data_IF_820187498953
#
_entry.id   IF_820187498953
#
_cell.length_a   1.000
_cell.length_b   1.000
_cell.length_c   1.000
_cell.angle_alpha   90.00
_cell.angle_beta   90.00
_cell.angle_gamma   90.00
#
_symmetry.space_group_name_H-M   'P 1'
#
loop_
_entity.id
_entity.type
_entity.pdbx_description
1 polymer ?
#
# COMPACT_ATOMS: atom_id res chain seq x y z
N UNK A 1 -21.55 -1.83 -4.95
CA UNK A 1 -20.72 -1.42 -6.53
C UNK A 1 -19.95 -2.80 -5.97
N UNK A 2 -20.21 -3.86 -7.29
CA UNK A 2 -20.23 -5.24 -6.96
C UNK A 2 -18.59 -5.36 -7.53
N UNK A 3 -17.49 -6.03 -6.97
CA UNK A 3 -16.10 -6.22 -7.94
C UNK A 3 -16.24 -7.47 -8.23
N UNK A 4 -15.86 -7.49 -9.33
CA UNK A 4 -15.06 -9.14 -10.06
C UNK A 4 -14.67 -9.78 -9.38
N UNK A 5 -14.34 -11.49 -9.29
CA UNK A 5 -13.58 -12.15 -8.48
C UNK A 5 -12.16 -12.21 -9.16
N UNK A 6 -11.97 -11.74 -9.70
CA UNK A 6 -10.40 -11.50 -10.20
C UNK A 6 -10.44 -10.07 -9.85
N UNK A 7 -10.97 -9.32 -9.51
CA UNK A 7 -10.26 -8.19 -8.59
C UNK A 7 -10.26 -8.20 -7.03
N UNK A 8 -11.29 -9.43 -6.55
CA UNK A 8 -11.05 -9.81 -5.24
C UNK A 8 -9.91 -10.78 -5.55
N UNK A 9 -9.59 -11.25 -6.02
CA UNK A 9 -8.02 -12.22 -5.62
C UNK A 9 -6.94 -11.46 -6.01
N UNK A 10 -6.85 -10.51 -7.01
CA UNK A 10 -5.30 -9.30 -7.22
C UNK A 10 -5.58 -8.13 -5.51
N UNK A 11 -6.61 -7.51 -4.98
CA UNK A 11 -6.41 -7.07 -4.24
C UNK A 11 -6.55 -7.77 -3.01
N UNK A 12 -6.81 -9.14 -2.27
CA UNK A 12 -6.06 -10.23 -1.36
C UNK A 12 -4.85 -10.09 -1.60
N UNK A 13 -4.12 -10.17 -2.97
CA UNK A 13 -3.29 -10.72 -3.32
C UNK A 13 -1.75 -9.52 -2.84
N UNK A 14 -2.70 -8.47 -3.16
CA UNK A 14 -1.57 -6.93 -3.37
C UNK A 14 -1.75 -6.85 -1.52
N UNK A 15 -2.55 -7.05 -0.77
CA UNK A 15 -2.66 -6.62 0.84
C UNK A 15 -2.15 -7.60 1.34
N UNK A 16 -1.88 -8.73 0.98
CA UNK A 16 -0.88 -10.00 1.56
C UNK A 16 0.42 -9.65 1.57
N UNK A 17 1.12 -9.04 0.10
CA UNK A 17 2.15 -8.48 -0.43
C UNK A 17 2.26 -7.38 0.28
N UNK A 18 1.60 -6.35 0.91
CA UNK A 18 1.71 -4.68 1.92
C UNK A 18 1.70 -5.08 3.22
N UNK A 19 1.63 -6.34 3.58
CA UNK A 19 1.58 -6.77 4.75
C UNK A 19 2.73 -6.57 5.63
N UNK A 20 3.77 -6.71 5.17
CA UNK A 20 5.30 -6.78 5.47
C UNK A 20 5.43 -5.44 5.48
N UNK A 21 6.17 -4.98 6.91
CA UNK A 21 6.55 -3.32 6.44
C UNK A 21 7.79 -3.07 5.49
N UNK A 22 8.48 -4.18 5.69
CA UNK A 22 10.13 -3.87 4.57
C UNK A 22 9.20 -3.61 3.16
N UNK A 23 8.39 -4.63 3.14
CA UNK A 23 7.83 -4.43 1.69
C UNK A 23 7.75 -3.34 1.37
N UNK A 24 6.65 -2.47 2.44
CA UNK A 24 6.20 -0.92 2.35
C UNK A 24 7.37 0.14 2.16
N UNK A 25 8.43 -0.51 3.00
CA UNK A 25 9.61 0.29 2.52
C UNK A 25 10.43 0.15 1.75
N UNK A 26 10.72 -0.98 0.81
CA UNK A 26 10.81 -0.80 -0.89
C UNK A 26 10.27 -0.42 -1.75
N UNK A 27 8.70 -0.53 -1.58
CA UNK A 27 8.01 0.49 -2.32
C UNK A 27 8.11 1.97 -2.22
N UNK A 28 8.45 2.59 -1.00
CA UNK A 28 8.69 3.86 -0.91
C UNK A 28 10.22 3.97 -1.15
N UNK A 29 11.35 3.30 -1.23
CA UNK A 29 12.33 3.87 -1.75
C UNK A 29 12.55 3.79 -3.19
N UNK A 30 11.70 3.18 -3.67
CA UNK A 30 11.52 2.75 -5.41
C UNK A 30 11.22 4.35 -5.64
N UNK A 31 9.75 4.53 -5.23
CA UNK A 31 9.31 6.19 -5.39
C UNK A 31 10.62 7.49 -5.32
N UNK A 32 11.32 7.26 -3.95
CA UNK A 32 12.37 7.96 -4.13
C UNK A 32 13.59 7.59 -4.38
N UNK A 33 13.89 6.43 -5.12
CA UNK A 33 14.77 7.30 -6.28
C UNK A 33 14.10 7.00 -7.46
N UNK A 34 13.00 8.04 -7.75
CA UNK A 34 12.91 8.45 -9.19
C UNK A 34 11.86 7.29 -10.03
N UNK A 35 11.43 6.05 -9.15
CA UNK A 35 10.62 5.21 -9.66
C UNK A 35 11.29 4.14 -9.93
N UNK A 36 12.58 3.73 -10.08
CA UNK A 36 13.42 2.59 -10.49
C UNK A 36 14.82 2.59 -9.93
N UNK A 37 15.05 1.40 -9.41
CA UNK A 37 16.12 1.12 -8.80
C UNK A 37 16.60 -0.74 -8.75
N UNK A 38 18.08 -0.65 -8.38
CA UNK A 38 18.64 -1.97 -8.03
C UNK A 38 18.23 -2.17 -6.57
N UNK A 39 18.00 -3.74 -6.59
CA UNK A 39 18.29 -4.19 -4.93
C UNK A 39 19.38 -3.73 -4.35
N UNK A 40 20.71 -3.43 -4.75
CA UNK A 40 22.15 -3.18 -4.17
C UNK A 40 21.54 -1.21 -3.82
N UNK A 41 20.85 -0.38 -4.86
CA UNK A 41 20.50 0.25 -3.78
C UNK A 41 19.56 0.73 -2.98
N UNK A 42 18.77 -0.55 -3.28
CA UNK A 42 17.40 -0.27 -2.31
C UNK A 42 18.56 -0.78 -0.70
N UNK A 43 18.88 -2.04 -0.78
CA UNK A 43 19.28 -2.45 0.57
C UNK A 43 20.71 -1.07 1.49
N UNK A 44 20.78 -0.20 0.60
CA UNK A 44 21.68 1.08 1.54
C UNK A 44 21.14 1.65 2.40
N UNK A 45 19.82 1.77 2.34
CA UNK A 45 19.18 2.50 3.21
C UNK A 45 17.83 1.76 4.00
N UNK A 46 18.15 0.46 4.40
CA UNK A 46 17.55 -0.43 4.45
C UNK A 46 17.90 -1.50 5.63
N UNK A 47 17.67 -1.45 6.71
CA UNK A 47 18.57 -2.34 8.06
C UNK A 47 18.25 -3.80 7.71
N UNK A 48 18.20 -4.38 6.28
CA UNK A 48 18.28 -5.51 6.16
C UNK A 48 19.41 -5.63 4.72
N UNK A 49 19.57 -7.41 4.50
CA UNK A 49 20.48 -7.49 3.66
C UNK A 49 20.06 -7.65 2.29
N UNK A 50 21.07 -7.23 1.26
CA UNK A 50 20.79 -7.27 -0.61
C UNK A 50 19.69 -8.95 -0.71
N UNK A 51 20.04 -9.83 0.18
CA UNK A 51 19.68 -11.01 0.10
C UNK A 51 17.78 -10.75 0.47
N UNK A 52 17.90 -10.23 1.69
CA UNK A 52 16.77 -10.01 2.16
C UNK A 52 15.77 -9.19 1.12
N UNK A 53 16.21 -7.97 0.63
CA UNK A 53 15.84 -7.66 -0.84
C UNK A 53 15.51 -8.02 -1.69
N UNK A 54 16.28 -8.75 -1.97
CA UNK A 54 16.00 -9.60 -3.56
C UNK A 54 14.79 -10.47 -3.18
N UNK A 55 14.20 -10.91 -1.86
CA UNK A 55 13.03 -12.06 -1.94
C UNK A 55 12.02 -11.04 -1.51
N UNK A 56 12.67 -10.09 -0.87
CA UNK A 56 11.13 -9.30 -0.43
C UNK A 56 11.02 -8.32 -2.46
N UNK A 57 11.52 -8.32 -3.03
CA UNK A 57 10.92 -7.76 -4.15
C UNK A 57 10.78 -9.11 -4.96
N UNK A 58 11.19 -10.22 -4.72
CA UNK A 58 10.33 -11.67 -5.42
C UNK A 58 8.74 -11.48 -4.93
N UNK A 59 8.63 -11.21 -4.18
CA UNK A 59 6.95 -11.17 -2.98
C UNK A 59 6.33 -10.38 -4.06
N UNK A 60 6.74 -8.90 -3.96
CA UNK A 60 6.21 -7.63 -4.97
C UNK A 60 6.19 -8.11 -6.21
N UNK A 61 6.70 -8.77 -6.95
CA UNK A 61 6.97 -9.26 -8.32
C UNK A 61 5.92 -10.16 -8.85
N UNK A 62 5.74 -11.25 -8.08
CA UNK A 62 4.48 -11.94 -7.65
C UNK A 62 3.32 -11.46 -7.81
N UNK A 63 3.32 -10.32 -6.88
CA UNK A 63 2.05 -9.75 -6.70
C UNK A 63 1.38 -8.56 -7.76
N UNK A 64 2.45 -8.56 -8.42
CA UNK A 64 2.16 -7.66 -9.89
C UNK A 64 2.33 -6.38 -9.45
N UNK A 65 3.54 -5.83 -8.41
CA UNK A 65 3.11 -4.80 -7.84
C UNK A 65 4.78 -3.85 -8.19
N UNK A 66 5.44 -4.96 -8.78
CA UNK A 66 7.25 -4.35 -9.29
C UNK A 66 7.17 -4.92 -10.61
N UNK A 67 7.77 -4.11 -11.27
CA UNK A 67 8.47 -5.09 -12.61
C UNK A 67 9.83 -5.34 -12.64
N UNK A 68 10.40 -5.98 -13.00
CA UNK A 68 11.64 -6.29 -12.92
C UNK A 68 12.90 -5.99 -14.61
N UNK A 69 13.71 -5.28 -14.59
CA UNK A 69 13.81 -4.96 -16.10
C UNK A 69 15.45 -5.73 -16.09
N UNK A 70 15.73 -6.38 -17.09
CA UNK A 70 17.30 -6.41 -17.02
C UNK A 70 17.95 -5.91 -17.61
N UNK A 71 18.82 -4.99 -17.47
CA UNK A 71 19.98 -4.20 -17.96
C UNK A 71 21.48 -4.61 -18.16
N UNK A 72 21.93 -5.43 -19.08
CA UNK A 72 23.42 -5.75 -18.45
C UNK A 72 23.16 -6.67 -17.74
N UNK A 73 24.54 -6.49 -16.43
CA UNK A 73 24.08 -7.13 -15.10
C UNK A 73 23.29 -6.80 -14.22
N UNK A 74 22.62 -5.74 -14.51
CA UNK A 74 21.59 -5.06 -13.13
C UNK A 74 20.48 -5.60 -14.14
N UNK A 75 19.83 -5.44 -12.50
CA UNK A 75 18.35 -5.66 -12.78
C UNK A 75 17.37 -4.72 -11.94
N UNK A 76 16.83 -3.83 -12.61
CA UNK A 76 16.25 -2.42 -12.20
C UNK A 76 14.61 -3.12 -11.83
N UNK A 77 14.06 -2.60 -10.83
CA UNK A 77 12.71 -2.26 -10.52
C UNK A 77 12.51 -1.34 -10.68
N UNK A 78 10.93 -1.46 -10.90
CA UNK A 78 9.91 0.05 -10.39
C UNK A 78 8.73 -0.55 -10.82
N UNK A 79 7.88 -0.13 -9.78
CA UNK A 79 6.69 0.34 -9.07
C UNK A 79 5.95 0.05 -10.31
N UNK A 80 4.99 -1.13 -10.47
CA UNK A 80 3.94 -0.92 -10.91
C UNK A 80 2.19 -0.28 -10.79
N UNK A 81 1.65 0.51 -10.95
CA UNK A 81 0.67 1.11 -10.11
C UNK A 81 -0.87 0.71 -10.06
N UNK A 82 -0.88 -0.46 -11.40
CA UNK A 82 -2.48 -0.18 -12.02
C UNK A 82 -3.02 -1.49 -10.88
N UNK A 83 -2.21 -2.61 -9.87
CA UNK A 83 -2.72 -3.32 -8.64
C UNK A 83 -2.59 -2.50 -7.32
N UNK A 84 -2.09 -1.43 -7.41
CA UNK A 84 -2.16 -0.40 -6.27
C UNK A 84 -3.82 0.61 -6.65
N UNK A 85 -3.63 0.90 -7.80
CA UNK A 85 -4.59 2.07 -8.08
C UNK A 85 -6.14 0.65 -7.85
N UNK A 86 -5.97 -0.64 -8.43
CA UNK A 86 -7.69 -1.37 -8.21
C UNK A 86 -7.85 -1.24 -6.65
N UNK A 87 -6.65 -1.54 -5.74
CA UNK A 87 -6.77 -2.02 -4.38
C UNK A 87 -7.57 -0.60 -3.74
N UNK A 88 -6.81 0.71 -3.89
CA UNK A 88 -7.12 1.80 -3.54
C UNK A 88 -8.49 2.30 -3.77
N UNK A 89 -9.44 2.27 -4.96
CA UNK A 89 -10.73 2.12 -5.45
C UNK A 89 -11.59 1.44 -4.48
N UNK A 90 -11.15 0.33 -4.02
CA UNK A 90 -11.79 -1.09 -3.12
C UNK A 90 -12.03 -0.06 -1.77
N UNK A 91 -10.65 0.28 -1.59
CA UNK A 91 -10.49 0.50 0.02
C UNK A 91 -11.23 2.38 0.12
N UNK A 92 -11.06 3.18 -1.08
CA UNK A 92 -11.61 4.32 -1.15
C UNK A 92 -13.25 4.16 -1.00
N UNK A 93 -13.64 3.18 -2.07
CA UNK A 93 -15.66 3.11 -2.02
C UNK A 93 -15.59 2.25 -0.52
N UNK A 94 -15.05 1.51 0.38
CA UNK A 94 -15.06 1.03 1.66
C UNK A 94 -15.22 2.04 2.70
N UNK A 95 -14.21 3.02 2.37
CA UNK A 95 -14.65 4.44 3.34
C UNK A 95 -15.30 5.08 3.27
N UNK A 96 -15.62 5.22 2.06
CA UNK A 96 -16.75 6.03 1.79
C UNK A 96 -18.31 5.63 1.95
N UNK A 97 -18.56 4.30 2.34
CA UNK A 97 -19.67 3.58 3.00
C UNK A 97 -19.75 3.75 4.11
N UNK A 98 -18.63 4.00 5.23
CA UNK A 98 -18.64 3.95 6.66
C UNK A 98 -18.61 5.74 6.64
N UNK A 99 -17.84 6.34 5.88
CA UNK A 99 -18.06 8.39 6.22
C UNK A 99 -19.16 8.78 6.82
N UNK A 100 -20.35 8.57 6.37
CA UNK A 100 -21.33 8.98 6.66
C UNK A 100 -21.35 8.36 7.95
N UNK A 101 -21.60 7.03 8.55
CA UNK A 101 -21.88 6.44 9.75
C UNK A 101 -21.28 7.02 10.81
N UNK A 102 -19.44 7.14 10.42
CA UNK A 102 -18.88 7.79 11.47
C UNK A 102 -18.86 9.36 11.60
N UNK A 103 -19.45 9.85 10.65
CA UNK A 103 -19.80 11.40 10.94
C UNK A 103 -20.62 11.20 11.86
N UNK A 104 -21.47 10.79 11.55
CA UNK A 104 -23.04 10.55 12.83
C UNK A 104 -22.66 10.69 14.30
N UNK A 105 -21.81 9.56 14.05
CA UNK A 105 -21.54 8.72 15.24
C UNK A 105 -20.70 10.06 16.06
N UNK A 106 -19.63 10.68 15.60
CA UNK A 106 -18.40 11.61 15.62
C UNK A 106 -19.59 13.15 16.23
N UNK A 107 -20.21 13.58 15.54
CA UNK A 107 -21.39 14.54 15.33
C UNK A 107 -21.96 14.09 16.87
N UNK A 108 -23.06 13.39 16.61
CA UNK A 108 -23.49 13.08 18.05
C UNK A 108 -22.73 12.67 19.74
N UNK A 109 -21.12 12.67 19.66
CA UNK A 109 -20.79 12.44 20.72
C UNK A 109 -20.23 14.16 20.87
N UNK A 110 -19.87 14.84 19.92
CA UNK A 110 -19.81 16.42 20.00
C UNK A 110 -20.91 17.20 20.48
N UNK A 111 -21.85 16.55 20.33
CA UNK A 111 -23.02 17.55 20.78
C UNK A 111 -23.43 16.99 21.91
N UNK A 112 -23.03 15.51 22.40
CA UNK A 112 -23.23 14.90 23.58
C UNK A 112 -22.46 15.94 24.86
N UNK A 113 -20.85 15.93 23.97
CA UNK A 113 -20.17 16.78 25.01
C UNK A 113 -20.44 18.27 25.07
N UNK A 114 -20.92 19.11 24.11
CA UNK A 114 -21.35 20.35 24.12
C UNK A 114 -22.18 20.81 25.20
N UNK A 115 -23.68 19.68 25.22
CA UNK A 115 -24.51 19.27 26.25
C UNK A 115 -23.86 19.82 27.50
N UNK A 116 -23.25 18.73 28.01
CA UNK A 116 -22.39 18.78 29.09
C UNK A 116 -21.85 19.53 29.75
N UNK A 117 -20.92 20.66 28.72
CA UNK A 117 -20.23 21.96 29.24
C UNK A 117 -21.31 23.05 29.18
N UNK A 118 -22.43 23.20 29.05
CA UNK A 118 -23.31 24.08 28.99
C UNK A 118 -23.50 24.50 30.78
N UNK A 119 -23.46 25.64 30.71
CA UNK A 119 -23.79 26.31 32.43
C UNK A 119 -24.69 25.78 32.68
N UNK A 120 -25.08 25.62 34.01
CA UNK A 120 -26.93 25.61 34.26
C UNK A 120 -26.87 26.58 34.92
#
# INVERSE_FOLDING_TARGET
MTQSPAEDALIEVVLAALADPTRRRILDGLSAAGGAATATTLAQDLPVTRQAVVKHLAVLHQAGLVVAKKTGREVRYSVAPAPLETTVRWMSNLASEWDRPLEQVKRRAEASAADRLKPV
#
